data_IF_708701950660
#
_entry.id   IF_708701950660
#
_cell.length_a   1.000
_cell.length_b   1.000
_cell.length_c   1.000
_cell.angle_alpha   90.00
_cell.angle_beta   90.00
_cell.angle_gamma   90.00
#
_symmetry.space_group_name_H-M   'P 1'
#
loop_
_entity.id
_entity.type
_entity.pdbx_description
1 polymer ?
#
# COMPACT_ATOMS: atom_id res chain seq x y z
N UNK A 1 -14.87 19.60 30.33
CA UNK A 1 -14.52 20.08 29.45
C UNK A 1 -15.47 19.25 28.03
N UNK A 2 -14.06 17.91 27.89
CA UNK A 2 -14.76 17.23 26.89
C UNK A 2 -16.02 16.84 26.74
N UNK A 3 -16.58 16.68 27.89
CA UNK A 3 -17.51 15.90 28.42
C UNK A 3 -18.69 17.22 27.79
N UNK A 4 -18.65 17.97 28.17
CA UNK A 4 -19.70 19.11 28.49
C UNK A 4 -20.18 19.60 26.97
N UNK A 5 -19.30 20.06 26.07
CA UNK A 5 -19.51 20.44 24.64
C UNK A 5 -18.92 19.29 23.46
N UNK A 6 -20.06 18.71 22.88
CA UNK A 6 -19.86 18.02 22.10
C UNK A 6 -18.84 18.43 20.38
N UNK A 7 -19.14 19.57 20.61
CA UNK A 7 -17.95 20.39 19.44
C UNK A 7 -16.73 20.64 19.60
N UNK A 8 -16.33 19.97 21.18
CA UNK A 8 -14.85 20.63 21.25
C UNK A 8 -14.48 18.61 20.54
N UNK A 9 -13.25 19.33 19.42
CA UNK A 9 -12.88 17.72 19.17
C UNK A 9 -11.75 17.06 20.08
N UNK A 10 -11.59 15.76 20.69
CA UNK A 10 -11.20 15.22 21.45
C UNK A 10 -9.69 15.78 21.40
N UNK A 11 -9.08 15.50 20.84
CA UNK A 11 -7.26 16.19 20.48
C UNK A 11 -7.38 17.77 20.78
N UNK A 12 -8.25 18.57 20.00
CA UNK A 12 -7.58 20.25 20.59
C UNK A 12 -8.45 20.31 22.43
N UNK A 13 -9.05 19.71 22.58
CA UNK A 13 -9.46 19.55 24.38
C UNK A 13 -8.85 19.11 25.04
N UNK A 14 -7.43 18.03 24.81
CA UNK A 14 -6.22 17.20 25.32
C UNK A 14 -5.11 18.02 25.48
N UNK A 15 -5.25 19.28 24.45
CA UNK A 15 -4.02 19.74 23.58
C UNK A 15 -4.92 21.40 24.58
N UNK A 16 -5.55 21.86 24.91
CA UNK A 16 -5.63 22.88 25.65
C UNK A 16 -5.91 22.40 27.14
N UNK A 17 -6.27 21.07 27.96
CA UNK A 17 -6.12 20.69 29.02
C UNK A 17 -4.36 20.42 29.58
N UNK A 18 -3.55 20.22 28.38
CA UNK A 18 -2.14 19.92 28.75
C UNK A 18 -1.61 21.00 28.63
N UNK A 19 -1.58 22.19 27.82
CA UNK A 19 -1.29 23.81 27.81
C UNK A 19 -1.58 24.40 28.47
N UNK A 20 -2.95 24.57 29.44
CA UNK A 20 -3.75 25.60 30.16
C UNK A 20 -2.31 26.28 30.74
N UNK A 21 -1.20 25.67 31.69
CA UNK A 21 -0.12 25.78 32.41
C UNK A 21 0.78 24.48 32.53
N UNK A 22 1.83 24.85 31.86
CA UNK A 22 2.81 23.97 32.12
C UNK A 22 3.37 24.07 33.26
N UNK A 23 3.81 23.19 34.23
CA UNK A 23 4.11 23.49 35.80
C UNK A 23 5.81 23.02 35.31
N UNK A 24 6.52 22.98 36.71
CA UNK A 24 7.79 22.19 36.45
C UNK A 24 7.84 20.88 36.75
N UNK A 25 8.97 20.33 36.59
CA UNK A 25 9.63 18.60 36.57
C UNK A 25 8.63 18.38 38.00
N UNK A 26 8.27 17.22 37.63
CA UNK A 26 7.55 16.71 39.27
C UNK A 26 8.93 16.08 40.14
N UNK A 27 9.92 16.03 39.26
CA UNK A 27 11.56 14.91 40.02
C UNK A 27 12.42 15.77 38.74
N UNK A 28 13.70 14.96 39.36
CA UNK A 28 14.82 15.40 38.48
C UNK A 28 14.87 13.66 37.52
N UNK A 29 14.37 13.01 37.75
CA UNK A 29 14.49 11.68 36.83
C UNK A 29 13.51 11.01 36.22
N UNK A 30 12.53 11.64 36.36
CA UNK A 30 11.08 10.49 35.62
C UNK A 30 11.01 11.02 34.15
N UNK A 31 10.90 12.25 34.19
CA UNK A 31 10.81 13.00 32.69
C UNK A 31 9.53 13.60 33.02
N UNK A 32 8.82 13.39 34.29
CA UNK A 32 7.38 13.92 34.22
C UNK A 32 7.07 15.48 34.67
N UNK A 33 6.08 16.06 34.04
CA UNK A 33 6.04 17.36 34.23
C UNK A 33 4.41 17.66 34.84
N UNK A 34 4.09 18.95 35.84
CA UNK A 34 2.89 19.04 36.40
C UNK A 34 2.13 19.72 34.80
N UNK A 35 1.17 19.94 34.84
CA UNK A 35 0.25 20.41 33.59
C UNK A 35 -1.06 20.57 34.19
N UNK A 36 -2.14 21.17 33.67
CA UNK A 36 -3.02 21.97 34.10
C UNK A 36 -3.72 22.15 35.44
N UNK A 37 -2.72 23.65 35.52
CA UNK A 37 -2.84 24.36 36.68
C UNK A 37 -2.07 23.78 38.53
N UNK A 38 -0.83 23.01 37.96
CA UNK A 38 -0.51 21.98 38.83
C UNK A 38 -1.35 20.66 39.58
N UNK A 39 -2.21 20.48 38.81
CA UNK A 39 -2.90 19.29 39.33
C UNK A 39 -3.17 17.80 38.57
N UNK A 40 -2.27 17.93 37.43
CA UNK A 40 -2.25 16.78 36.07
C UNK A 40 -0.77 16.23 36.69
N UNK A 41 0.05 15.23 36.68
CA UNK A 41 1.04 14.87 36.03
C UNK A 41 1.00 14.35 34.84
N UNK A 42 2.05 14.83 34.02
CA UNK A 42 1.92 14.20 32.71
C UNK A 42 3.36 13.54 32.30
N UNK A 43 3.35 12.55 31.37
CA UNK A 43 4.20 12.09 31.11
C UNK A 43 4.42 11.94 29.29
N UNK A 44 5.58 11.85 28.47
CA UNK A 44 5.03 11.22 27.20
C UNK A 44 5.61 10.25 27.04
N UNK A 45 4.98 9.17 26.73
CA UNK A 45 5.27 7.69 26.27
C UNK A 45 6.54 8.07 24.83
N UNK A 46 7.38 6.93 25.36
CA UNK A 46 8.48 6.89 24.04
C UNK A 46 7.93 6.55 22.43
N UNK A 47 8.22 7.17 21.54
CA UNK A 47 7.54 7.16 20.42
C UNK A 47 7.96 6.24 19.63
N UNK A 48 8.94 4.97 20.36
CA UNK A 48 10.05 4.21 19.27
C UNK A 48 9.58 2.90 19.99
N UNK A 49 8.37 2.71 21.35
CA UNK A 49 7.69 1.32 21.62
C UNK A 49 5.98 2.10 21.49
N UNK A 50 6.09 3.56 22.30
CA UNK A 50 3.85 3.36 21.64
C UNK A 50 4.09 4.18 20.65
N UNK A 51 3.76 3.71 19.38
CA UNK A 51 4.51 3.96 17.93
C UNK A 51 2.82 4.62 17.15
N UNK A 52 3.39 5.77 16.96
CA UNK A 52 2.22 6.14 16.02
C UNK A 52 2.34 4.93 14.42
N UNK A 53 1.50 5.42 13.82
CA UNK A 53 1.48 4.44 12.61
C UNK A 53 2.74 5.21 11.53
N UNK A 54 2.92 6.83 11.82
CA UNK A 54 4.18 6.99 11.20
C UNK A 54 5.54 5.95 11.26
N UNK A 55 5.73 6.38 12.43
CA UNK A 55 7.06 5.95 13.54
C UNK A 55 6.92 3.88 13.48
N UNK A 56 5.65 3.32 13.25
CA UNK A 56 6.01 2.05 12.97
C UNK A 56 5.72 2.02 11.65
N UNK A 57 4.89 2.03 11.00
CA UNK A 57 4.38 1.37 9.45
C UNK A 57 5.50 1.86 8.41
N UNK A 58 6.36 3.59 8.55
CA UNK A 58 7.01 4.30 7.83
C UNK A 58 8.26 3.90 8.30
N UNK A 59 8.52 4.86 9.11
CA UNK A 59 10.31 4.28 9.76
C UNK A 59 10.59 3.24 10.52
N UNK A 60 9.32 1.87 10.96
CA UNK A 60 10.58 0.86 11.58
C UNK A 60 10.84 1.77 12.65
N UNK A 61 10.53 2.79 13.59
CA UNK A 61 11.78 2.99 14.31
C UNK A 61 11.88 2.04 15.09
N UNK A 62 11.34 0.90 16.03
CA UNK A 62 11.53 -0.35 16.87
C UNK A 62 12.72 -0.87 16.49
N UNK A 63 12.90 -1.45 15.12
CA UNK A 63 13.52 -2.40 14.28
C UNK A 63 14.51 -1.74 14.45
N UNK A 64 14.86 -0.33 13.88
CA UNK A 64 16.13 0.74 14.14
C UNK A 64 17.19 0.53 15.01
N UNK A 65 15.99 0.58 15.91
CA UNK A 65 16.28 1.03 17.50
C UNK A 65 16.47 -0.26 18.10
N UNK A 66 16.54 -1.17 17.76
CA UNK A 66 16.36 -2.87 18.46
C UNK A 66 15.67 -2.95 19.80
N UNK A 67 14.59 -2.50 19.62
CA UNK A 67 12.89 -2.51 20.72
C UNK A 67 12.37 -3.44 20.56
N UNK A 68 11.33 -3.70 21.09
CA UNK A 68 10.17 -4.29 20.68
C UNK A 68 8.79 -3.04 21.22
N UNK A 69 7.92 -2.99 20.17
CA UNK A 69 7.10 -2.40 20.27
C UNK A 69 5.83 -2.60 21.00
N UNK A 70 5.76 -1.99 21.73
CA UNK A 70 4.47 -2.44 23.13
C UNK A 70 3.39 -1.71 22.65
N UNK A 71 2.72 -0.84 21.87
CA UNK A 71 1.70 -0.31 21.57
C UNK A 71 2.18 0.12 20.21
N UNK A 72 1.01 0.11 19.01
CA UNK A 72 0.63 0.80 17.69
C UNK A 72 -0.41 2.06 17.72
N UNK A 73 -0.43 3.09 17.69
CA UNK A 73 -1.71 3.73 17.81
C UNK A 73 -1.70 3.77 15.99
N UNK A 74 -2.54 3.27 15.52
CA UNK A 74 -2.59 4.07 14.09
C UNK A 74 -3.44 5.21 13.54
N UNK A 75 -2.54 6.37 13.47
CA UNK A 75 -2.41 7.49 13.24
C UNK A 75 -1.41 7.99 11.93
N UNK A 76 -1.37 8.70 11.20
CA UNK A 76 -0.79 9.50 10.09
C UNK A 76 -0.70 8.28 9.33
N UNK A 77 -1.53 7.98 8.80
CA UNK A 77 -1.93 7.17 7.30
C UNK A 77 -3.38 7.26 7.01
N UNK A 78 -3.27 7.28 5.58
CA UNK A 78 -4.24 7.04 4.71
C UNK A 78 -5.53 6.10 4.79
N UNK A 79 -6.47 6.59 4.10
CA UNK A 79 -7.80 5.69 3.62
C UNK A 79 -8.14 5.16 4.78
N UNK A 80 -8.83 6.24 6.16
CA UNK A 80 -9.58 5.59 6.77
C UNK A 80 -9.44 4.75 8.01
N UNK A 81 -10.41 3.60 7.78
CA UNK A 81 -10.64 2.41 8.77
C UNK A 81 -10.00 1.20 7.66
N UNK A 82 -10.17 1.45 6.97
CA UNK A 82 -9.99 0.46 5.77
C UNK A 82 -8.55 0.72 5.41
N UNK A 83 -7.58 1.65 5.44
CA UNK A 83 -6.28 1.90 5.43
C UNK A 83 -5.69 1.44 7.00
N UNK A 84 -6.24 1.99 7.41
CA UNK A 84 -5.91 1.20 9.30
C UNK A 84 -6.00 -0.03 9.84
N UNK A 85 -6.62 -0.53 8.93
CA UNK A 85 -6.73 -2.35 8.91
C UNK A 85 -5.96 -3.13 8.19
N UNK A 86 -5.33 -2.27 6.63
CA UNK A 86 -4.95 -2.82 5.92
C UNK A 86 -2.91 -2.27 6.32
N UNK A 87 -2.62 -1.83 7.17
CA UNK A 87 -1.60 -1.63 7.82
C UNK A 87 -1.07 -2.04 8.88
N UNK A 88 -2.00 -2.56 9.30
CA UNK A 88 -2.42 -3.61 10.38
C UNK A 88 -1.98 -5.20 9.85
N UNK A 89 -2.48 -5.83 8.72
CA UNK A 89 -2.45 -6.69 8.34
C UNK A 89 -1.24 -6.62 7.84
N UNK A 90 -0.80 -5.55 7.12
CA UNK A 90 0.83 -5.78 6.03
C UNK A 90 1.81 -5.69 6.79
N UNK A 91 1.42 -5.44 7.94
CA UNK A 91 2.40 -5.62 9.41
C UNK A 91 2.04 -6.97 10.22
N UNK A 92 1.55 -7.72 9.86
CA UNK A 92 1.04 -9.15 10.62
C UNK A 92 0.43 -9.47 12.08
N UNK A 93 0.02 -7.81 12.10
CA UNK A 93 -0.50 -7.73 13.46
C UNK A 93 -2.18 -7.89 13.92
N UNK A 94 -2.65 -7.35 12.79
CA UNK A 94 -3.89 -7.62 12.59
C UNK A 94 -4.66 -9.30 12.55
N UNK A 95 -5.62 -9.56 13.54
CA UNK A 95 -6.17 -10.79 13.71
C UNK A 95 -7.37 -10.88 12.06
N UNK A 96 -7.17 -12.00 11.58
CA UNK A 96 -8.03 -12.10 10.39
C UNK A 96 -9.04 -13.72 10.34
N UNK A 97 -10.19 -14.00 10.26
CA UNK A 97 -10.17 -15.34 10.05
C UNK A 97 -10.09 -15.90 9.43
N UNK A 98 -9.94 -17.38 9.51
CA UNK A 98 -8.83 -18.16 8.41
C UNK A 98 -9.42 -18.43 7.40
N UNK A 99 -10.94 -17.85 7.01
CA UNK A 99 -11.04 -17.78 5.27
C UNK A 99 -10.41 -17.01 4.94
N UNK A 100 -10.18 -15.99 5.36
CA UNK A 100 -9.39 -14.31 4.53
C UNK A 100 -7.82 -14.76 4.30
N UNK A 101 -7.26 -15.75 4.90
CA UNK A 101 -6.47 -16.25 3.90
C UNK A 101 -6.40 -17.42 3.39
N UNK A 102 -7.60 -18.14 3.14
CA UNK A 102 -7.88 -19.38 2.14
C UNK A 102 -9.12 -18.97 1.47
N UNK A 103 -9.16 -18.23 0.59
CA UNK A 103 -10.84 -17.72 0.18
C UNK A 103 -10.91 -18.98 -1.34
N UNK A 104 -12.09 -18.77 -1.57
CA UNK A 104 -12.80 -20.10 -2.04
C UNK A 104 -12.15 -19.99 -3.59
N UNK A 105 -11.91 -18.83 -4.39
CA UNK A 105 -11.39 -18.61 -5.37
C UNK A 105 -10.15 -18.76 -5.66
N UNK A 106 -9.28 -19.18 -4.72
CA UNK A 106 -7.83 -18.90 -4.40
C UNK A 106 -7.03 -17.84 -4.43
N UNK A 107 -6.01 -18.04 -4.96
CA UNK A 107 -5.06 -16.41 -4.66
C UNK A 107 -3.88 -16.30 -6.08
N UNK A 108 -3.63 -15.16 -6.64
CA UNK A 108 -2.85 -14.92 -7.19
C UNK A 108 -1.71 -14.10 -6.81
N UNK A 109 -0.52 -14.46 -7.13
CA UNK A 109 0.63 -13.78 -6.77
C UNK A 109 1.51 -13.96 -7.83
N UNK A 110 3.07 -12.49 -7.81
CA UNK A 110 3.65 -13.23 -8.96
C UNK A 110 5.06 -13.04 -8.39
N UNK A 111 6.71 -12.96 -8.33
CA UNK A 111 7.57 -12.22 -8.05
C UNK A 111 8.08 -11.42 -8.73
N UNK A 112 7.81 -10.03 -7.73
CA UNK A 112 8.37 -9.05 -8.24
C UNK A 112 10.27 -8.43 -8.42
N UNK A 113 10.16 -8.09 -9.53
CA UNK A 113 11.45 -8.14 -10.13
C UNK A 113 11.86 -6.49 -10.35
N UNK A 114 12.55 -5.74 -9.31
CA UNK A 114 12.60 -4.43 -9.42
C UNK A 114 14.17 -4.71 -9.86
N UNK A 115 14.35 -3.78 -11.08
CA UNK A 115 15.89 -3.37 -11.44
C UNK A 115 16.50 -2.58 -10.72
N UNK A 116 17.73 -2.67 -10.43
CA UNK A 116 18.51 -2.55 -9.22
C UNK A 116 18.74 -1.00 -9.57
N UNK A 117 19.23 -0.68 -10.27
CA UNK A 117 19.00 0.88 -11.10
C UNK A 117 18.23 1.34 -10.79
N UNK A 118 16.82 1.17 -11.26
CA UNK A 118 15.49 1.92 -10.41
C UNK A 118 15.22 1.77 -8.90
N UNK A 119 15.73 0.92 -8.36
CA UNK A 119 15.61 1.02 -6.55
C UNK A 119 16.82 1.40 -6.46
N UNK A 120 18.18 1.54 -6.45
CA UNK A 120 19.38 1.88 -5.87
C UNK A 120 20.02 3.21 -6.21
N UNK A 121 20.10 3.31 -7.56
CA UNK A 121 20.76 4.57 -8.13
C UNK A 121 20.08 6.07 -8.23
N UNK A 122 20.62 7.01 -8.69
CA UNK A 122 19.76 8.66 -8.54
C UNK A 122 19.10 9.31 -7.54
N UNK A 123 19.03 10.47 -7.71
CA UNK A 123 18.78 11.37 -6.84
C UNK A 123 17.05 10.80 -6.39
N UNK A 124 17.04 10.98 -4.83
CA UNK A 124 15.56 10.90 -4.68
C UNK A 124 14.55 11.80 -4.78
N UNK A 125 13.87 11.75 -6.44
CA UNK A 125 12.86 13.15 -6.51
C UNK A 125 11.77 12.62 -6.75
N UNK A 126 10.53 13.20 -7.27
CA UNK A 126 9.18 13.19 -7.58
C UNK A 126 9.19 12.34 -9.06
N UNK A 127 10.45 12.64 -10.00
CA UNK A 127 10.59 11.77 -10.77
C UNK A 127 10.71 10.64 -10.84
N UNK A 128 12.24 10.62 -9.66
CA UNK A 128 12.52 8.85 -9.68
C UNK A 128 11.52 7.90 -8.50
N UNK A 129 10.78 8.51 -7.92
CA UNK A 129 10.00 7.81 -7.22
C UNK A 129 8.64 7.33 -7.80
N UNK A 130 8.14 8.58 -8.78
CA UNK A 130 7.57 7.61 -10.37
C UNK A 130 7.94 6.66 -11.00
N UNK A 131 9.06 6.93 -11.51
CA UNK A 131 9.58 5.65 -12.60
C UNK A 131 9.57 5.04 -11.38
N UNK A 132 9.48 4.41 -10.27
CA UNK A 132 9.90 2.99 -9.35
C UNK A 132 8.30 2.71 -9.09
N UNK A 133 7.26 3.46 -8.62
CA UNK A 133 5.54 3.13 -8.64
C UNK A 133 5.64 2.78 -9.65
N UNK A 134 5.95 3.30 -11.20
CA UNK A 134 4.90 2.78 -12.41
C UNK A 134 5.52 1.64 -12.74
N UNK A 135 6.91 1.14 -12.17
CA UNK A 135 7.29 -0.35 -12.47
C UNK A 135 6.85 -1.67 -11.51
N UNK A 136 6.25 -0.91 -10.57
CA UNK A 136 5.40 -1.98 -9.24
C UNK A 136 3.45 -2.01 -9.51
N UNK A 137 3.56 -3.69 -10.20
CA UNK A 137 1.85 -3.63 -9.63
C UNK A 137 1.38 -4.12 -8.37
N UNK A 138 1.08 -3.50 -7.67
CA UNK A 138 0.93 -3.90 -5.83
C UNK A 138 1.81 -5.15 -5.47
N UNK A 139 2.93 -5.07 -5.56
CA UNK A 139 3.59 -5.73 -4.76
C UNK A 139 4.63 -5.33 -3.35
N UNK A 140 5.09 -6.06 -2.89
CA UNK A 140 5.90 -4.78 -1.06
C UNK A 140 6.25 -3.30 -2.39
N UNK A 141 5.68 -2.41 -1.78
CA UNK A 141 5.86 -0.80 -3.05
C UNK A 141 7.26 -0.52 -2.49
N UNK A 142 8.32 -0.16 -3.24
CA UNK A 142 8.86 0.64 -2.86
C UNK A 142 8.74 1.78 -2.94
N UNK A 143 8.85 2.85 -2.27
CA UNK A 143 8.88 4.61 -2.54
C UNK A 143 10.17 5.22 -1.72
N UNK A 144 10.31 6.23 -2.66
CA UNK A 144 11.81 6.91 -2.22
C UNK A 144 11.41 8.08 -1.58
N UNK A 145 10.04 8.19 -1.81
CA UNK A 145 9.18 9.93 -1.09
C UNK A 145 7.83 9.31 -0.15
N UNK A 146 8.01 10.15 1.12
CA UNK A 146 7.02 9.84 2.22
C UNK A 146 5.57 10.54 0.97
N UNK A 147 4.25 9.80 2.04
CA UNK A 147 3.36 10.36 1.65
C UNK A 147 2.23 10.90 3.22
N UNK A 148 2.50 12.38 2.94
CA UNK A 148 1.29 13.48 3.92
C UNK A 148 0.63 14.06 3.47
N UNK A 149 -0.16 14.75 4.43
CA UNK A 149 -1.42 15.94 4.29
C UNK A 149 -0.65 17.12 3.50
N UNK A 150 0.36 17.63 3.46
CA UNK A 150 1.11 19.04 3.76
C UNK A 150 2.50 18.50 2.32
N UNK A 151 2.79 19.67 2.03
CA UNK A 151 4.19 20.02 1.35
C UNK A 151 5.33 19.75 2.40
N UNK A 152 6.14 18.54 1.80
CA UNK A 152 7.36 18.13 2.50
C UNK A 152 8.72 17.75 1.47
N UNK A 153 9.83 17.83 1.87
CA UNK A 153 11.50 17.32 1.44
C UNK A 153 11.56 16.25 0.93
N UNK A 154 10.22 15.44 0.40
CA UNK A 154 9.94 14.11 -0.03
C UNK A 154 10.52 13.09 1.40
N UNK A 155 11.28 13.34 2.43
CA UNK A 155 11.53 12.89 3.78
C UNK A 155 11.36 13.77 4.94
N UNK A 156 10.53 13.45 5.78
CA UNK A 156 10.39 14.40 6.99
C UNK A 156 11.56 14.56 7.48
N UNK A 157 12.66 15.71 7.95
CA UNK A 157 12.87 15.90 9.15
C UNK A 157 13.58 15.01 10.32
N UNK A 158 14.33 14.50 10.31
CA UNK A 158 14.48 14.16 11.86
C UNK A 158 13.79 12.95 12.32
N UNK A 159 12.78 12.52 10.61
CA UNK A 159 12.77 10.84 10.75
C UNK A 159 13.82 10.24 10.71
N UNK A 160 13.47 8.87 10.83
CA UNK A 160 14.63 7.93 10.69
C UNK A 160 14.09 6.82 9.50
N UNK A 161 13.29 7.71 8.26
CA UNK A 161 12.93 6.44 6.85
C UNK A 161 14.26 7.18 6.15
N UNK A 162 14.86 5.94 5.67
CA UNK A 162 15.33 5.68 4.80
C UNK A 162 15.14 5.39 3.11
N UNK A 163 15.32 6.28 2.16
CA UNK A 163 14.52 6.26 1.08
C UNK A 163 15.95 5.45 0.48
N UNK A 164 15.38 4.42 -0.40
CA UNK A 164 13.74 4.05 -0.68
C UNK A 164 13.58 3.01 0.33
N UNK A 165 12.25 3.11 0.94
CA UNK A 165 12.07 2.53 1.99
C UNK A 165 10.56 1.24 1.36
N UNK A 166 10.18 0.30 1.95
CA UNK A 166 9.03 -0.40 2.03
C UNK A 166 8.04 0.00 2.43
N UNK A 167 7.58 1.00 1.70
CA UNK A 167 6.37 2.00 1.92
C UNK A 167 4.75 0.87 1.82
N UNK A 168 3.93 1.46 2.96
CA UNK A 168 2.74 0.98 2.68
C UNK A 168 1.95 1.07 1.85
N UNK A 169 0.81 0.27 1.46
CA UNK A 169 -0.09 -0.02 0.21
C UNK A 169 -0.44 1.62 -0.14
N UNK A 170 -0.87 2.06 1.20
CA UNK A 170 -1.63 3.49 1.40
C UNK A 170 -0.78 4.52 0.77
N UNK A 171 0.39 4.36 0.79
CA UNK A 171 1.55 5.54 0.23
C UNK A 171 1.02 6.05 -0.82
N UNK A 172 0.48 4.87 -2.24
CA UNK A 172 0.34 5.09 -3.46
C UNK A 172 -0.89 4.59 -3.59
N UNK A 173 -1.84 3.83 -3.24
CA UNK A 173 -3.16 3.80 -3.55
C UNK A 173 -4.23 4.27 -2.46
N UNK A 174 -5.11 4.73 -3.27
CA UNK A 174 -6.68 5.33 -2.41
C UNK A 174 -6.95 3.51 -1.94
N UNK A 175 -6.54 2.74 -1.04
CA UNK A 175 -7.05 1.76 -0.34
C UNK A 175 -8.72 1.46 0.24
N UNK A 176 -9.35 2.92 0.91
CA UNK A 176 -10.97 3.03 0.98
C UNK A 176 -11.45 2.82 -0.42
N UNK A 177 -11.01 3.14 -1.34
CA UNK A 177 -12.03 3.09 -2.82
C UNK A 177 -11.64 2.20 -3.35
N UNK A 178 -10.30 1.37 -3.28
CA UNK A 178 -10.12 -0.54 -3.90
C UNK A 178 -10.92 -1.55 -2.68
N UNK A 179 -11.13 -1.15 -1.43
CA UNK A 179 -12.45 -1.81 -0.45
C UNK A 179 -13.45 -1.56 -0.43
N UNK A 180 -13.80 -0.59 -1.53
CA UNK A 180 -14.97 -0.20 -1.76
C UNK A 180 -16.31 -1.03 -2.61
N UNK A 181 -17.17 -1.49 -2.48
CA UNK A 181 -18.28 -1.85 -3.19
C UNK A 181 -18.61 -0.78 -4.21
N UNK A 182 -18.67 -1.20 -5.70
CA UNK A 182 -18.95 -0.29 -6.04
C UNK A 182 -19.85 -0.60 -7.31
N UNK A 183 -20.80 0.14 -7.95
CA UNK A 183 -21.80 -0.77 -9.22
C UNK A 183 -21.01 -1.48 -10.45
N UNK A 184 -21.50 -3.09 -10.37
CA UNK A 184 -20.88 -3.48 -11.15
C UNK A 184 -21.24 -3.42 -12.79
N UNK A 185 -22.54 -2.20 -12.89
CA UNK A 185 -22.66 -1.85 -14.19
C UNK A 185 -21.71 -1.05 -15.00
N UNK A 186 -20.87 0.07 -13.72
CA UNK A 186 -19.85 0.99 -14.02
C UNK A 186 -18.21 0.84 -13.96
N UNK A 187 -18.57 -0.32 -12.90
CA UNK A 187 -16.92 -0.92 -12.36
C UNK A 187 -16.36 -2.09 -12.36
N UNK A 188 -17.69 -3.05 -13.21
CA UNK A 188 -17.19 -4.75 -13.28
C UNK A 188 -17.59 -5.08 -12.12
N UNK A 189 -17.00 -6.24 -12.16
CA UNK A 189 -16.72 -7.19 -11.09
C UNK A 189 -15.77 -7.04 -9.90
N UNK A 190 -16.09 -7.89 -8.63
CA UNK A 190 -15.25 -6.95 -7.66
C UNK A 190 -14.10 -7.18 -7.88
N UNK A 191 -12.69 -6.92 -7.16
CA UNK A 191 -11.58 -7.54 -7.20
C UNK A 191 -11.17 -7.36 -5.91
N UNK A 192 -10.69 -8.59 -5.24
CA UNK A 192 -10.21 -8.71 -4.47
C UNK A 192 -8.94 -8.64 -4.00
N UNK A 193 -8.54 -7.73 -2.95
CA UNK A 193 -6.93 -7.81 -2.92
C UNK A 193 -6.58 -8.00 -1.35
N UNK A 194 -5.00 -8.72 -1.51
CA UNK A 194 -4.63 -9.06 -0.19
C UNK A 194 -3.49 -8.32 0.06
N UNK A 195 -3.04 -7.87 1.47
CA UNK A 195 -1.57 -7.23 1.32
C UNK A 195 -0.35 -8.28 1.52
N UNK A 196 0.58 -7.55 0.75
CA UNK A 196 1.88 -8.29 0.11
C UNK A 196 2.55 -9.33 1.13
N UNK A 197 2.60 -9.12 2.50
CA UNK A 197 2.92 -9.78 3.90
C UNK A 197 2.28 -11.03 3.82
N UNK A 198 0.71 -11.40 3.02
CA UNK A 198 0.29 -12.64 3.74
C UNK A 198 0.36 -13.70 3.38
N UNK A 199 1.37 -14.26 2.81
CA UNK A 199 1.96 -15.48 2.85
C UNK A 199 3.02 -15.94 3.84
N UNK A 200 3.46 -14.60 4.45
CA UNK A 200 4.09 -14.84 5.44
C UNK A 200 3.82 -14.70 6.82
N UNK A 201 2.54 -14.79 7.08
CA UNK A 201 1.61 -14.28 8.32
C UNK A 201 1.43 -15.41 8.61
N UNK A 202 1.93 -16.01 10.06
CA UNK A 202 1.58 -16.98 11.08
C UNK A 202 0.53 -17.74 10.89
N UNK A 203 -0.84 -16.98 10.73
CA UNK A 203 -1.88 -17.83 10.59
C UNK A 203 -2.08 -18.17 8.89
N UNK A 204 -1.20 -18.01 8.20
CA UNK A 204 -1.45 -18.64 6.96
C UNK A 204 -1.69 -20.35 6.92
N UNK A 205 -3.00 -20.99 6.74
CA UNK A 205 -3.19 -22.35 6.47
C UNK A 205 -1.94 -23.21 6.02
N UNK A 206 -1.82 -24.61 6.38
CA UNK A 206 -0.91 -25.61 5.55
C UNK A 206 -1.35 -25.82 4.35
N UNK A 207 -2.56 -26.27 4.50
CA UNK A 207 -3.14 -26.52 2.89
C UNK A 207 -2.68 -25.44 1.90
N UNK A 208 -2.78 -23.58 1.90
CA UNK A 208 -2.49 -23.15 1.41
C UNK A 208 -1.00 -23.06 1.15
N UNK A 209 -0.12 -23.30 2.17
CA UNK A 209 1.00 -23.33 2.11
C UNK A 209 2.04 -24.03 1.34
N UNK A 210 1.23 -25.32 0.79
CA UNK A 210 1.42 -26.66 0.26
C UNK A 210 0.84 -26.33 -1.12
N UNK A 211 -0.11 -25.93 -1.81
CA UNK A 211 -0.70 -25.96 -3.01
C UNK A 211 -0.56 -24.56 -4.05
N UNK A 212 0.58 -24.92 -4.15
CA UNK A 212 1.17 -23.81 -5.46
C UNK A 212 1.25 -24.70 -7.01
N UNK A 213 0.59 -23.17 -7.76
CA UNK A 213 1.30 -23.74 -9.19
C UNK A 213 2.02 -22.56 -9.71
N UNK A 214 3.22 -22.80 -9.82
CA UNK A 214 4.32 -21.83 -10.51
C UNK A 214 4.19 -21.81 -12.03
N UNK A 215 3.73 -20.69 -12.71
CA UNK A 215 3.67 -19.86 -13.83
C UNK A 215 4.90 -19.25 -14.74
N UNK A 216 5.37 -20.05 -15.28
CA UNK A 216 7.04 -19.69 -16.29
C UNK A 216 6.37 -19.04 -17.72
N UNK A 217 6.61 -17.82 -17.60
CA UNK A 217 6.04 -16.85 -19.04
C UNK A 217 7.44 -17.46 -19.66
N UNK A 218 7.20 -17.94 -21.08
CA UNK A 218 8.58 -18.31 -22.06
C UNK A 218 7.52 -17.31 -23.64
N UNK A 219 8.64 -17.28 -24.55
CA UNK A 219 9.05 -17.64 -25.51
C UNK A 219 8.16 -18.13 -26.32
N UNK A 220 6.57 -17.78 -27.74
CA UNK A 220 6.07 -19.07 -28.23
C UNK A 220 7.46 -19.41 -29.13
N UNK A 221 6.63 -20.54 -29.15
CA UNK A 221 7.93 -21.83 -30.23
C UNK A 221 9.01 -22.23 -29.88
N UNK A 222 9.70 -21.47 -28.49
CA UNK A 222 10.48 -22.01 -27.68
C UNK A 222 10.41 -23.69 -27.17
N UNK A 223 11.91 -24.33 -27.28
CA UNK A 223 11.50 -25.66 -26.59
C UNK A 223 10.52 -25.90 -25.28
N UNK A 224 9.16 -26.89 -25.51
CA UNK A 224 8.90 -26.77 -24.48
C UNK A 224 7.91 -25.73 -23.83
N UNK A 225 7.51 -24.70 -24.72
CA UNK A 225 6.58 -23.94 -24.58
C UNK A 225 5.19 -24.10 -24.63
N UNK A 226 4.27 -24.80 -24.42
CA UNK A 226 3.38 -24.74 -24.82
C UNK A 226 2.38 -25.20 -23.82
N UNK A 227 1.02 -24.46 -23.46
CA UNK A 227 -0.38 -24.20 -22.35
C UNK A 227 0.13 -25.08 -21.68
N UNK A 228 0.21 -26.73 -22.35
CA UNK A 228 -0.14 -28.07 -21.99
C UNK A 228 0.74 -28.24 -21.08
N UNK A 229 1.88 -28.39 -21.43
CA UNK A 229 3.01 -28.81 -20.52
C UNK A 229 3.11 -28.55 -19.52
N UNK A 230 3.20 -29.09 -18.53
CA UNK A 230 3.44 -28.98 -17.28
C UNK A 230 4.65 -30.12 -17.23
N UNK A 231 5.61 -29.00 -16.59
CA UNK A 231 7.11 -29.63 -16.30
C UNK A 231 6.86 -31.09 -15.47
N UNK A 232 7.95 -31.58 -15.62
CA UNK A 232 8.61 -32.88 -14.29
C UNK A 232 8.37 -31.89 -12.93
N UNK A 233 8.65 -30.48 -12.66
CA UNK A 233 8.74 -29.84 -11.50
C UNK A 233 7.16 -29.48 -11.26
N UNK A 234 6.51 -29.90 -11.61
CA UNK A 234 5.18 -28.99 -10.95
C UNK A 234 4.80 -28.04 -11.64
N UNK A 235 5.58 -27.24 -12.26
CA UNK A 235 5.32 -25.62 -13.37
C UNK A 235 4.81 -25.69 -14.28
N UNK A 236 3.90 -24.56 -14.98
CA UNK A 236 3.12 -24.65 -15.94
C UNK A 236 4.29 -23.87 -16.95
N UNK A 237 4.31 -23.94 -17.92
CA UNK A 237 5.06 -22.84 -19.22
C UNK A 237 3.79 -22.51 -19.88
N UNK A 238 3.25 -20.90 -19.70
CA UNK A 238 2.75 -20.52 -20.33
C UNK A 238 3.50 -19.66 -21.57
N UNK A 239 3.01 -19.52 -22.93
CA UNK A 239 3.76 -18.57 -23.70
C UNK A 239 2.73 -17.13 -23.43
N UNK A 240 4.16 -15.97 -23.47
CA UNK A 240 3.52 -14.80 -23.56
C UNK A 240 2.27 -14.27 -24.36
N UNK A 241 1.78 -13.46 -24.05
CA UNK A 241 0.79 -12.40 -24.93
C UNK A 241 -0.42 -13.70 -24.75
N UNK A 242 -0.92 -13.62 -24.21
CA UNK A 242 -2.15 -14.66 -24.07
C UNK A 242 -3.41 -13.71 -23.92
N UNK A 243 -4.30 -14.26 -24.47
CA UNK A 243 -5.46 -13.40 -24.57
C UNK A 243 -6.34 -14.51 -23.68
N UNK A 244 -7.54 -13.48 -22.82
CA UNK A 244 -8.35 -13.75 -21.75
C UNK A 244 -8.76 -15.53 -22.02
N UNK A 245 -9.22 -16.15 -23.07
CA UNK A 245 -9.67 -17.44 -23.21
C UNK A 245 -8.80 -18.36 -22.98
N UNK A 246 -7.31 -17.98 -23.93
CA UNK A 246 -6.50 -18.92 -23.71
C UNK A 246 -5.92 -19.31 -22.14
N UNK A 247 -6.04 -18.03 -21.70
CA UNK A 247 -5.77 -18.25 -19.60
C UNK A 247 -7.07 -18.92 -19.08
N UNK A 248 -8.33 -18.44 -19.44
CA UNK A 248 -9.44 -19.13 -18.44
C UNK A 248 -9.33 -20.89 -18.74
N UNK A 249 -8.72 -20.91 -20.29
CA UNK A 249 -8.70 -22.56 -20.66
C UNK A 249 -7.55 -22.69 -19.97
N UNK A 250 -6.65 -22.34 -19.57
CA UNK A 250 -5.05 -23.38 -19.18
C UNK A 250 -5.54 -23.22 -17.67
N UNK A 251 -5.87 -22.56 -17.12
CA UNK A 251 -5.89 -22.58 -15.37
C UNK A 251 -7.88 -23.18 -15.38
N UNK A 252 -8.43 -23.40 -15.99
CA UNK A 252 -9.32 -24.29 -15.45
C UNK A 252 -9.22 -26.00 -15.39
N UNK A 253 -8.01 -25.78 -15.57
CA UNK A 253 -7.38 -27.57 -15.28
C UNK A 253 -7.05 -27.88 -13.73
N UNK A 254 -6.77 -26.45 -13.26
CA UNK A 254 -5.81 -26.34 -11.94
C UNK A 254 -6.93 -25.30 -10.58
N UNK A 255 -8.13 -25.66 -10.88
CA UNK A 255 -9.36 -25.38 -9.81
C UNK A 255 -9.26 -25.81 -8.38
N UNK A 256 -8.30 -26.82 -8.28
CA UNK A 256 -7.79 -27.44 -6.82
C UNK A 256 -6.92 -27.18 -6.69
N UNK A 257 -5.90 -25.76 -6.82
CA UNK A 257 -4.65 -25.36 -6.53
C UNK A 257 -5.10 -24.20 -6.05
N UNK A 258 -4.55 -23.80 -4.91
CA UNK A 258 -4.81 -22.66 -3.97
C UNK A 258 -4.60 -21.23 -4.38
N UNK A 259 -2.96 -21.46 -5.14
CA UNK A 259 -1.79 -20.16 -5.08
C UNK A 259 -1.82 -20.97 -6.76
N UNK A 260 -1.54 -19.47 -7.42
CA UNK A 260 -1.15 -19.63 -8.53
C UNK A 260 -0.06 -18.38 -8.49
N UNK A 261 1.54 -18.80 -9.04
CA UNK A 261 2.22 -17.59 -8.92
C UNK A 261 3.02 -17.84 -10.01
N UNK A 262 2.95 -16.41 -10.66
CA UNK A 262 4.06 -16.04 -11.82
C UNK A 262 5.10 -15.78 -11.64
N UNK A 263 5.69 -16.30 -12.12
CA UNK A 263 7.40 -15.74 -12.24
C UNK A 263 7.70 -14.06 -12.99
N UNK A 264 6.76 -13.82 -13.41
CA UNK A 264 6.77 -12.29 -13.68
C UNK A 264 5.01 -11.59 -14.82
N UNK A 265 4.91 -10.80 -14.23
CA UNK A 265 3.63 -10.61 -15.09
C UNK A 265 3.64 -9.41 -16.33
N UNK A 266 4.88 -9.31 -16.38
CA UNK A 266 5.26 -8.49 -17.98
C UNK A 266 5.05 -9.86 -19.16
N UNK A 267 3.87 -8.87 -19.99
CA UNK A 267 3.71 -9.73 -21.15
C UNK A 267 2.77 -10.97 -20.66
N UNK A 268 2.03 -11.05 -19.90
CA UNK A 268 1.45 -12.08 -19.15
C UNK A 268 -0.18 -12.36 -19.95
N UNK A 269 -0.66 -11.18 -20.17
CA UNK A 269 -2.01 -10.51 -20.76
C UNK A 269 -2.46 -9.56 -21.28
N UNK A 270 -2.29 -10.20 -22.88
CA UNK A 270 -2.75 -8.86 -23.35
C UNK A 270 -4.61 -8.21 -23.77
N UNK A 271 -5.03 -8.49 -22.96
CA UNK A 271 -6.40 -7.69 -22.31
C UNK A 271 -7.76 -8.57 -22.43
N UNK A 272 -8.66 -7.85 -22.49
CA UNK A 272 -10.09 -8.61 -22.45
C UNK A 272 -10.77 -8.26 -23.69
N UNK A 273 -11.33 -9.98 -23.89
CA UNK A 273 -12.33 -9.70 -25.05
C UNK A 273 -13.28 -9.09 -25.41
N UNK A 274 -14.01 -9.26 -23.98
CA UNK A 274 -15.32 -8.12 -24.05
C UNK A 274 -14.64 -7.13 -23.76
N UNK A 275 -15.02 -6.00 -24.93
CA UNK A 275 -14.61 -4.38 -24.24
C UNK A 275 -15.84 -3.78 -23.63
N UNK A 276 -16.92 -3.61 -22.94
CA UNK A 276 -17.49 -3.49 -22.19
C UNK A 276 -16.65 -3.74 -20.84
N UNK A 277 -16.12 -5.03 -20.70
CA UNK A 277 -16.01 -5.52 -19.45
C UNK A 277 -14.34 -4.92 -19.06
N UNK A 278 -13.59 -4.59 -20.11
CA UNK A 278 -12.29 -4.15 -20.38
C UNK A 278 -12.89 -2.50 -19.82
N UNK A 279 -14.21 -1.81 -20.19
CA UNK A 279 -14.02 -0.44 -19.68
C UNK A 279 -14.39 -0.02 -18.32
N UNK A 280 -14.77 -1.40 -17.86
CA UNK A 280 -15.41 -1.47 -16.76
C UNK A 280 -14.02 -1.68 -15.72
N UNK A 281 -13.13 -2.89 -16.00
CA UNK A 281 -12.30 -2.40 -15.36
C UNK A 281 -11.02 -1.66 -15.33
N UNK A 282 -11.37 -0.66 -16.33
CA UNK A 282 -10.84 -0.08 -16.27
C UNK A 282 -10.82 1.44 -15.89
N UNK A 283 -12.08 1.86 -15.52
CA UNK A 283 -12.80 2.70 -14.85
C UNK A 283 -12.55 2.33 -13.15
N UNK A 284 -12.86 1.02 -13.11
CA UNK A 284 -12.27 0.75 -11.66
C UNK A 284 -11.26 1.09 -11.08
N UNK A 285 -9.97 0.55 -11.55
CA UNK A 285 -8.87 0.26 -11.15
C UNK A 285 -8.05 2.28 -12.07
N UNK A 286 -9.12 2.83 -12.24
CA UNK A 286 -8.49 4.29 -12.59
C UNK A 286 -9.03 5.05 -10.90
N UNK A 287 -9.57 4.53 -10.36
CA UNK A 287 -10.15 4.50 -8.79
C UNK A 287 -9.18 4.44 -7.86
N UNK A 288 -8.25 3.42 -8.09
CA UNK A 288 -7.40 2.94 -7.17
C UNK A 288 -6.37 3.96 -6.96
N UNK A 289 -5.80 4.69 -7.60
CA UNK A 289 -4.98 6.23 -7.46
C UNK A 289 -5.84 7.64 -6.97
N UNK A 290 -4.96 8.03 -6.81
CA UNK A 290 -5.79 9.84 -6.60
C UNK A 290 -4.29 11.00 -6.11
N UNK A 291 -4.68 11.57 -5.42
CA UNK A 291 -3.89 12.72 -4.72
C UNK A 291 -3.01 11.97 -4.20
N UNK A 292 -1.72 11.96 -4.51
CA UNK A 292 -0.40 12.10 -4.18
C UNK A 292 0.54 12.96 -3.41
N UNK A 293 1.27 13.03 -2.82
CA UNK A 293 1.41 14.24 -1.81
C UNK A 293 3.32 14.59 -2.33
N UNK A 294 3.42 15.07 -1.80
CA UNK A 294 3.28 16.76 -1.85
C UNK A 294 4.19 17.83 -2.04
N UNK A 295 4.19 18.86 -2.93
CA UNK A 295 5.47 19.54 -3.20
C UNK A 295 5.24 20.98 -2.60
N UNK A 296 6.31 21.17 -1.68
CA UNK A 296 6.57 22.57 -1.14
C UNK A 296 6.67 23.63 -1.51
N UNK A 297 6.01 24.69 -1.13
CA UNK A 297 5.69 26.24 -1.31
C UNK A 297 5.09 26.04 -3.01
N UNK A 298 4.15 25.17 -3.09
CA UNK A 298 3.30 24.91 -4.26
C UNK A 298 1.11 24.64 -3.84
N UNK A 299 0.70 25.80 -4.37
CA UNK A 299 -0.89 25.15 -4.33
C UNK A 299 -1.46 25.58 -5.71
N UNK A 300 -2.18 24.27 -5.72
CA UNK A 300 -2.31 23.09 -5.03
C UNK A 300 -1.09 22.37 -4.59
N UNK A 301 -0.54 21.71 -3.69
CA UNK A 301 0.90 20.83 -3.21
C UNK A 301 0.72 19.55 -3.90
N UNK A 302 -0.41 19.13 -4.59
CA UNK A 302 -0.66 18.02 -4.55
C UNK A 302 -0.18 17.39 -6.26
N UNK A 303 0.05 16.03 -6.27
CA UNK A 303 -0.03 15.35 -7.67
C UNK A 303 -0.91 14.43 -7.75
N UNK A 304 -2.01 14.34 -8.79
CA UNK A 304 -2.54 13.96 -9.56
C UNK A 304 -2.13 12.16 -10.18
N UNK A 305 -1.90 11.38 -9.15
CA UNK A 305 -1.68 9.70 -9.96
C UNK A 305 -2.44 9.42 -10.85
N UNK A 306 -2.17 8.89 -12.11
CA UNK A 306 -2.32 8.18 -13.21
C UNK A 306 -1.94 6.78 -13.17
N UNK A 307 -2.89 6.23 -13.35
CA UNK A 307 -2.43 4.30 -13.00
C UNK A 307 -2.08 3.92 -14.74
N UNK A 308 -3.07 4.82 -15.56
CA UNK A 308 -2.72 4.94 -17.11
C UNK A 308 -1.80 5.50 -17.72
N UNK A 309 -0.77 6.45 -16.81
CA UNK A 309 0.16 7.15 -17.36
C UNK A 309 0.71 7.09 -18.70
N UNK A 310 1.16 6.18 -19.12
CA UNK A 310 1.86 5.41 -20.25
C UNK A 310 0.91 5.40 -21.76
N UNK A 311 -0.53 5.73 -21.44
CA UNK A 311 -1.62 6.01 -22.14
C UNK A 311 -1.61 7.32 -22.57
N UNK A 312 -1.17 8.47 -21.29
CA UNK A 312 -1.55 9.57 -21.78
C UNK A 312 -0.05 10.39 -22.33
N UNK A 313 -0.09 10.52 -23.60
CA UNK A 313 1.51 11.72 -23.91
C UNK A 313 0.77 12.85 -23.69
N UNK A 314 2.47 12.83 -22.54
CA UNK A 314 2.79 14.01 -21.83
C UNK A 314 2.37 13.83 -20.47
N UNK A 315 1.63 13.27 -20.03
CA UNK A 315 1.71 13.30 -18.61
C UNK A 315 2.67 13.03 -17.57
N UNK A 316 2.61 14.06 -16.54
CA UNK A 316 3.36 14.23 -15.83
C UNK A 316 3.65 13.93 -14.01
N UNK A 317 4.37 13.35 -12.99
CA UNK A 317 4.55 14.33 -12.25
C UNK A 317 4.26 14.95 -11.69
N UNK A 318 3.55 16.09 -11.86
CA UNK A 318 3.78 17.29 -11.38
C UNK A 318 2.67 18.05 -10.51
N UNK A 319 2.76 19.06 -9.74
CA UNK A 319 1.53 19.66 -9.08
C UNK A 319 0.68 20.53 -10.38
N UNK A 320 -0.54 20.61 -9.81
CA UNK A 320 -1.59 21.55 -10.83
C UNK A 320 -1.01 22.66 -10.96
N UNK A 321 -1.28 23.67 -12.16
CA UNK A 321 -0.58 24.94 -12.36
C UNK A 321 -1.80 25.83 -11.31
N UNK A 322 -2.73 25.65 -10.86
CA UNK A 322 -3.95 26.35 -10.62
C UNK A 322 -4.92 25.51 -9.63
N UNK A 323 -5.79 26.05 -8.69
CA UNK A 323 -6.45 25.51 -8.20
C UNK A 323 -7.77 25.02 -9.04
N UNK A 324 -8.05 25.83 -10.32
CA UNK A 324 -9.07 25.50 -10.90
C UNK A 324 -9.15 23.89 -12.07
N UNK A 325 -7.85 23.59 -11.64
CA UNK A 325 -7.29 22.13 -12.80
C UNK A 325 -7.64 20.91 -11.45
N UNK A 326 -7.92 21.80 -10.22
CA UNK A 326 -8.07 20.80 -8.79
C UNK A 326 -9.17 19.41 -9.20
N UNK A 327 -8.95 18.73 -9.89
CA UNK A 327 -9.96 17.99 -9.69
C UNK A 327 -9.63 16.84 -10.18
N UNK A 328 -9.85 15.28 -9.88
CA UNK A 328 -9.64 14.21 -10.17
C UNK A 328 -9.38 14.16 -11.64
N UNK A 329 -8.40 13.02 -12.64
CA UNK A 329 -8.18 13.18 -13.87
C UNK A 329 -9.38 12.06 -14.72
N UNK A 330 -10.33 11.96 -13.69
CA UNK A 330 -11.85 10.66 -14.42
C UNK A 330 -13.26 11.55 -13.93
#
# INVERSE_FOLDING_TARGET
MILADDKIWDQNGFNELVRRQLGPSVDDDSGLVYAYDGNLKLDLLPASIFCSGHTYFVQAMFQHLRLEAYAVHTTFQYAGTEGKRHRLREAKVFYDPPEYYNPPGGLLTFKPAIPKNLLLHGEHSIDTHFALVHYQVIPPLWCRLDRLWFGHPGILPGSLTRPPFVCPLDHVFEINVMLKEMPNEEFGPWISIREYSLFENPSMPQEVKKSWLDVHLCQEGSPGCQVNSTSQSGALKLPKHRTEETLKTAFSKFKDVKVIQFSSMQDAFDGFTDKTREEQFRSRVKRYVGIWCCVENHTPGHIYYDMYWDEKPGWKAAPLNSTADDHPPW
#
